data_IF_595770735409
#
_entry.id   IF_595770735409
#
_cell.length_a   1.000
_cell.length_b   1.000
_cell.length_c   1.000
_cell.angle_alpha   90.00
_cell.angle_beta   90.00
_cell.angle_gamma   90.00
#
_symmetry.space_group_name_H-M   'P 1'
#
loop_
_entity.id
_entity.type
_entity.pdbx_description
1 polymer ?
#
# COMPACT_ATOMS: atom_id res chain seq x y z
N UNK A 1 4.65 -5.85 -13.14
CA UNK A 1 5.37 -4.79 -11.74
C UNK A 1 4.47 -5.15 -10.75
N UNK A 2 4.58 -5.30 -9.93
CA UNK A 2 2.95 -5.55 -8.43
C UNK A 2 2.96 -4.28 -7.55
N UNK A 3 2.49 -4.08 -7.23
CA UNK A 3 1.84 -2.85 -6.59
C UNK A 3 2.59 -2.91 -5.08
N UNK A 4 2.74 -4.27 -4.29
CA UNK A 4 3.38 -4.42 -3.40
C UNK A 4 4.78 -3.87 -3.75
N UNK A 5 5.49 -3.99 -4.77
CA UNK A 5 6.76 -3.36 -5.37
C UNK A 5 6.68 -1.98 -5.27
N UNK A 6 6.17 -1.53 -5.66
CA UNK A 6 5.68 -0.08 -5.60
C UNK A 6 5.62 0.54 -4.24
N UNK A 7 4.54 0.16 -3.58
CA UNK A 7 4.38 0.53 -1.90
C UNK A 7 6.36 0.30 -1.23
N UNK A 8 6.74 -0.38 -1.26
CA UNK A 8 8.54 -0.74 -0.96
C UNK A 8 8.96 0.22 -1.18
N UNK A 9 9.12 0.54 -2.82
CA UNK A 9 9.81 1.37 -3.35
C UNK A 9 9.36 3.02 -3.34
N UNK A 10 8.94 3.10 -2.69
CA UNK A 10 8.09 4.26 -2.44
C UNK A 10 9.13 5.18 -1.28
N UNK A 11 9.50 6.54 -1.14
CA UNK A 11 11.00 7.04 -0.44
C UNK A 11 10.39 7.47 0.94
N UNK A 12 8.62 7.22 0.96
CA UNK A 12 7.74 7.46 2.22
C UNK A 12 7.77 6.72 2.73
N UNK A 13 8.13 5.07 1.97
CA UNK A 13 8.17 3.83 2.48
C UNK A 13 9.20 4.27 3.84
N UNK A 14 9.94 4.55 3.71
CA UNK A 14 11.56 4.36 4.47
C UNK A 14 11.39 5.12 5.76
N UNK A 15 10.35 6.39 5.37
CA UNK A 15 10.39 7.43 6.55
C UNK A 15 9.23 6.57 8.02
N UNK A 16 8.73 5.77 7.87
CA UNK A 16 8.00 5.10 8.84
C UNK A 16 8.93 4.15 10.01
N UNK A 17 10.13 3.35 9.10
CA UNK A 17 10.88 2.75 10.06
C UNK A 17 11.39 3.94 10.60
N UNK A 18 12.44 4.98 9.91
CA UNK A 18 13.15 6.14 10.68
C UNK A 18 11.76 6.73 11.91
N UNK A 19 10.67 7.10 11.83
CA UNK A 19 9.66 7.59 12.77
C UNK A 19 9.61 6.25 13.89
N UNK A 20 9.83 4.80 13.46
CA UNK A 20 9.70 3.57 14.85
C UNK A 20 11.25 4.06 15.37
N UNK A 21 12.19 4.22 14.53
CA UNK A 21 13.76 3.88 15.24
C UNK A 21 13.61 4.94 16.17
N UNK A 22 13.38 6.11 15.74
CA UNK A 22 13.76 7.29 16.28
C UNK A 22 12.98 7.64 17.65
N UNK A 23 11.91 6.94 17.83
CA UNK A 23 10.66 6.77 18.98
C UNK A 23 10.73 5.63 19.83
N UNK A 24 11.75 4.80 19.41
CA UNK A 24 11.33 3.06 19.89
C UNK A 24 11.22 2.97 20.98
N UNK A 25 11.01 4.16 21.95
CA UNK A 25 11.05 4.06 23.56
C UNK A 25 9.97 4.58 23.74
N UNK A 26 8.93 5.20 23.09
CA UNK A 26 7.35 5.34 22.94
C UNK A 26 6.56 4.15 22.35
N UNK A 27 5.53 3.64 23.44
CA UNK A 27 4.88 2.23 23.51
C UNK A 27 3.80 2.45 22.14
N UNK A 28 3.93 1.25 21.32
CA UNK A 28 2.88 1.48 20.33
C UNK A 28 2.84 2.30 19.56
N UNK A 29 4.51 3.36 19.16
CA UNK A 29 5.02 3.99 18.14
C UNK A 29 4.76 3.14 16.55
N UNK A 30 5.06 1.97 16.75
CA UNK A 30 4.63 1.14 15.42
C UNK A 30 3.55 1.41 15.07
N UNK A 31 2.87 0.84 15.47
CA UNK A 31 0.72 1.26 14.98
C UNK A 31 0.64 2.40 14.78
N UNK A 32 0.98 3.43 15.62
CA UNK A 32 0.95 4.94 15.44
C UNK A 32 1.57 5.48 14.09
N UNK A 33 2.95 4.94 13.45
CA UNK A 33 3.61 5.37 12.73
C UNK A 33 2.89 4.53 11.73
N UNK A 34 2.26 2.88 11.22
CA UNK A 34 1.57 3.01 10.34
C UNK A 34 0.26 3.63 9.60
N UNK A 35 -0.70 3.63 11.09
CA UNK A 35 -1.68 4.44 10.92
C UNK A 35 -1.63 5.80 10.64
N UNK A 36 -0.38 6.55 10.53
CA UNK A 36 -0.18 7.42 9.87
C UNK A 36 0.26 7.84 8.65
N UNK A 37 1.13 6.60 8.04
CA UNK A 37 1.73 5.97 6.82
C UNK A 37 0.45 5.74 5.89
N UNK A 38 -0.53 4.97 6.47
CA UNK A 38 -1.94 4.61 5.83
C UNK A 38 -2.71 5.73 5.17
N UNK A 39 -2.85 6.70 6.10
CA UNK A 39 -3.64 8.09 5.97
C UNK A 39 -3.25 8.82 4.87
N UNK A 40 -1.69 8.73 5.25
CA UNK A 40 -0.74 10.04 4.50
C UNK A 40 -0.45 9.35 3.21
N UNK A 41 0.08 8.24 3.09
CA UNK A 41 0.25 8.12 1.58
C UNK A 41 -0.03 6.90 0.85
N UNK A 42 -0.31 5.49 2.22
CA UNK A 42 -0.77 4.38 1.21
C UNK A 42 -1.89 3.94 0.38
N UNK A 43 -3.00 4.75 1.57
CA UNK A 43 -4.48 5.25 0.95
C UNK A 43 -4.42 6.10 -0.52
N UNK A 44 -3.79 7.37 -0.72
CA UNK A 44 -3.85 7.95 -1.93
C UNK A 44 -3.41 6.99 -2.92
N UNK A 45 -1.82 6.61 -2.59
CA UNK A 45 -1.08 5.30 -3.77
C UNK A 45 -1.93 4.01 -3.80
N UNK A 46 -2.74 3.84 -2.99
CA UNK A 46 -3.84 2.31 -3.30
C UNK A 46 -4.81 3.04 -4.62
N UNK A 47 -5.48 4.34 -3.65
CA UNK A 47 -6.53 4.94 -4.99
C UNK A 47 -6.41 5.17 -6.38
N UNK A 48 -4.90 5.86 -6.39
CA UNK A 48 -4.43 6.08 -7.22
C UNK A 48 -3.98 4.73 -8.30
N UNK A 49 -4.35 4.05 -7.77
CA UNK A 49 -3.70 2.23 -9.14
C UNK A 49 -4.68 1.61 -8.87
N UNK A 50 -6.05 1.88 -8.04
CA UNK A 50 -7.37 1.05 -7.58
C UNK A 50 -8.37 0.92 -9.02
N UNK A 51 -8.22 2.02 -10.22
CA UNK A 51 -8.64 1.78 -11.61
C UNK A 51 -7.73 0.44 -12.01
N UNK A 52 -6.27 0.04 -12.42
CA UNK A 52 -5.27 -0.47 -12.91
C UNK A 52 -5.72 -2.15 -12.02
N UNK A 53 -6.03 -1.94 -11.06
CA UNK A 53 -6.05 -3.05 -9.87
C UNK A 53 -7.64 -3.90 -10.25
N UNK A 54 -8.71 -2.87 -10.36
CA UNK A 54 -9.98 -3.44 -10.78
C UNK A 54 -9.76 -4.15 -12.24
N UNK A 55 -9.21 -3.14 -13.21
CA UNK A 55 -9.41 -3.96 -14.23
C UNK A 55 -8.43 -5.13 -14.76
N UNK A 56 -7.54 -5.19 -13.99
CA UNK A 56 -6.65 -6.62 -13.52
C UNK A 56 -7.19 -7.18 -13.30
N UNK A 57 -8.08 -7.70 -12.26
CA UNK A 57 -8.68 -8.56 -11.57
C UNK A 57 -10.43 -8.90 -12.22
N UNK A 58 -10.53 -8.20 -12.71
CA UNK A 58 -11.68 -7.91 -13.93
C UNK A 58 -11.19 -8.73 -15.10
N UNK A 59 -10.27 -8.50 -15.56
CA UNK A 59 -9.73 -9.22 -16.96
C UNK A 59 -9.53 -10.60 -16.64
N UNK A 60 -8.45 -10.96 -15.10
CA UNK A 60 -8.50 -12.21 -14.88
C UNK A 60 -9.80 -13.11 -15.08
N UNK A 61 -10.99 -12.23 -14.45
CA UNK A 61 -11.58 -12.84 -13.77
C UNK A 61 -13.06 -13.33 -15.29
N UNK A 62 -12.87 -12.83 -16.19
CA UNK A 62 -13.45 -12.91 -17.27
C UNK A 62 -12.99 -13.92 -18.28
N UNK A 63 -11.30 -13.79 -17.95
CA UNK A 63 -10.95 -15.15 -18.95
C UNK A 63 -10.93 -16.44 -18.05
N UNK A 64 -11.36 -16.50 -16.68
CA UNK A 64 -11.75 -17.88 -15.84
C UNK A 64 -13.31 -18.36 -16.00
N UNK A 65 -14.04 -17.45 -16.40
CA UNK A 65 -15.67 -17.16 -16.69
C UNK A 65 -15.88 -16.85 -18.05
N UNK A 66 -15.61 -17.07 -18.84
CA UNK A 66 -16.01 -17.00 -20.62
C UNK A 66 -17.86 -17.57 -20.68
N UNK A 67 -18.47 -15.85 -20.98
CA UNK A 67 -19.88 -15.78 -21.22
C UNK A 67 -19.74 -16.63 -22.61
N UNK A 68 -20.61 -18.08 -22.58
CA UNK A 68 -20.61 -18.69 -23.70
C UNK A 68 -21.86 -17.66 -24.70
#
# INVERSE_FOLDING_TARGET
MSISLKLISDTRYNSIEEEVETHKDVIGIRERAWENAKTQFILPLFQKYQSVIISVVFGLWMRAHPTQ
#
